data_IF_601074338790
#
_entry.id   IF_601074338790
#
_cell.length_a   1.000
_cell.length_b   1.000
_cell.length_c   1.000
_cell.angle_alpha   90.00
_cell.angle_beta   90.00
_cell.angle_gamma   90.00
#
_symmetry.space_group_name_H-M   'P 1'
#
loop_
_entity.id
_entity.type
_entity.pdbx_description
1 polymer ?
#
# COMPACT_ATOMS: atom_id res chain seq x y z
N UNK A 1 -28.50 7.46 4.46
CA UNK A 1 -29.21 6.44 3.32
C UNK A 1 -28.40 5.51 3.84
N UNK A 2 -29.50 4.47 3.12
CA UNK A 2 -29.23 2.99 3.10
C UNK A 2 -27.73 2.93 2.10
N UNK A 3 -26.60 2.15 2.56
CA UNK A 3 -25.58 1.74 1.56
C UNK A 3 -26.25 0.91 0.04
N UNK A 4 -25.74 1.21 -1.16
CA UNK A 4 -26.84 0.44 -1.90
C UNK A 4 -26.16 -0.92 -1.75
N UNK A 5 -27.45 -2.00 -1.69
CA UNK A 5 -26.97 -3.40 -2.09
C UNK A 5 -26.40 -3.32 -3.31
N UNK A 6 -25.30 -4.58 -3.28
CA UNK A 6 -24.77 -4.77 -4.80
C UNK A 6 -25.74 -6.10 -5.56
N UNK A 7 -26.41 -6.11 -5.94
CA UNK A 7 -27.49 -7.42 -6.32
C UNK A 7 -26.58 -7.55 -7.36
N UNK A 8 -27.04 -8.57 -8.42
CA UNK A 8 -26.97 -9.82 -9.66
C UNK A 8 -26.23 -8.56 -10.47
N UNK A 9 -27.42 -7.97 -10.86
CA UNK A 9 -27.11 -6.93 -12.45
C UNK A 9 -25.84 -5.99 -12.09
N UNK A 10 -26.03 -5.44 -11.06
CA UNK A 10 -24.65 -4.45 -10.59
C UNK A 10 -23.03 -4.76 -10.80
N UNK A 11 -23.55 -6.50 -9.99
CA UNK A 11 -22.04 -6.47 -9.89
C UNK A 11 -22.02 -7.56 -11.51
N UNK A 12 -22.85 -7.96 -12.20
CA UNK A 12 -22.39 -8.26 -13.70
C UNK A 12 -21.83 -6.99 -14.21
N UNK A 13 -22.70 -6.06 -14.45
CA UNK A 13 -22.21 -4.77 -14.88
C UNK A 13 -20.78 -4.53 -14.52
N UNK A 14 -20.68 -4.74 -12.76
CA UNK A 14 -19.29 -4.29 -12.29
C UNK A 14 -18.08 -5.08 -13.42
N UNK A 15 -18.41 -6.33 -13.25
CA UNK A 15 -17.67 -7.56 -14.18
C UNK A 15 -17.24 -7.18 -15.89
N UNK A 16 -17.89 -6.87 -16.02
CA UNK A 16 -17.49 -5.93 -17.70
C UNK A 16 -16.41 -5.35 -17.64
N UNK A 17 -16.08 -4.79 -16.64
CA UNK A 17 -14.70 -3.99 -16.45
C UNK A 17 -13.31 -5.00 -16.26
N UNK A 18 -13.27 -6.33 -16.04
CA UNK A 18 -12.48 -7.20 -16.25
C UNK A 18 -11.75 -7.18 -17.44
N UNK A 19 -10.31 -7.41 -17.23
CA UNK A 19 -9.69 -7.55 -18.99
C UNK A 19 -9.19 -5.80 -18.96
N UNK A 20 -10.27 -4.74 -18.28
CA UNK A 20 -9.70 -3.12 -18.87
C UNK A 20 -8.21 -3.12 -18.81
N UNK A 21 -7.36 -2.11 -19.41
CA UNK A 21 -5.75 -2.03 -19.07
C UNK A 21 -6.20 -0.90 -19.30
N UNK A 22 -4.89 -0.22 -18.78
CA UNK A 22 -4.26 1.27 -18.59
C UNK A 22 -2.59 1.01 -19.04
N UNK A 23 -1.81 2.46 -19.79
CA UNK A 23 -0.68 2.20 -19.71
C UNK A 23 0.35 3.63 -19.21
N UNK A 24 1.27 3.14 -18.51
CA UNK A 24 1.51 4.78 -18.09
C UNK A 24 2.82 4.73 -18.02
N UNK A 25 3.63 5.67 -18.76
CA UNK A 25 4.84 5.65 -18.67
C UNK A 25 5.52 7.07 -17.54
N UNK A 26 6.62 6.87 -17.00
CA UNK A 26 7.77 7.74 -16.56
C UNK A 26 9.47 7.61 -16.75
N UNK A 27 9.93 8.61 -15.84
CA UNK A 27 11.05 8.30 -15.71
C UNK A 27 11.79 7.95 -14.35
N UNK A 28 12.51 7.29 -14.11
CA UNK A 28 13.03 7.03 -12.85
C UNK A 28 14.20 8.24 -12.54
N UNK A 29 13.84 9.05 -11.64
CA UNK A 29 14.43 10.36 -11.49
C UNK A 29 15.23 9.98 -9.87
N UNK A 30 16.30 10.60 -9.50
CA UNK A 30 16.81 10.75 -8.42
C UNK A 30 16.07 10.85 -7.23
N UNK A 31 15.49 12.07 -8.41
CA UNK A 31 14.98 13.39 -6.46
C UNK A 31 14.37 12.37 -5.18
N UNK A 32 13.01 11.77 -6.09
CA UNK A 32 12.37 11.12 -5.17
C UNK A 32 13.04 10.00 -4.33
N UNK A 33 13.68 9.27 -4.92
CA UNK A 33 14.76 8.18 -4.06
C UNK A 33 15.46 8.82 -2.69
N UNK A 34 16.19 9.88 -3.19
CA UNK A 34 16.80 10.94 -2.08
C UNK A 34 15.62 11.04 -0.88
N UNK A 35 14.79 11.49 -1.33
CA UNK A 35 13.56 12.57 -0.47
C UNK A 35 13.03 10.99 0.71
N UNK A 36 12.88 9.78 -0.15
CA UNK A 36 12.44 9.25 0.71
C UNK A 36 13.67 8.19 1.50
N UNK A 37 14.72 8.09 1.05
CA UNK A 37 15.86 8.08 2.62
C UNK A 37 15.97 8.66 3.29
N UNK A 38 15.84 10.04 2.89
CA UNK A 38 15.84 10.98 4.08
C UNK A 38 14.33 10.69 4.87
N UNK A 39 13.64 10.58 4.62
CA UNK A 39 12.02 10.40 5.03
C UNK A 39 11.97 8.95 5.89
N UNK A 40 12.80 8.09 6.04
CA UNK A 40 13.19 6.45 6.23
C UNK A 40 14.32 6.64 7.41
N UNK A 41 15.04 7.88 7.48
CA UNK A 41 16.13 7.81 8.37
C UNK A 41 17.41 6.97 7.74
N UNK A 42 17.32 7.03 6.71
CA UNK A 42 18.67 6.25 5.74
C UNK A 42 19.56 7.10 5.67
N UNK A 43 21.14 5.88 5.83
CA UNK A 43 21.96 7.18 5.96
C UNK A 43 22.59 6.34 4.19
N UNK A 44 21.88 6.21 3.43
CA UNK A 44 22.08 5.57 2.02
C UNK A 44 22.62 5.97 1.06
N UNK A 45 23.84 6.48 0.30
CA UNK A 45 24.92 6.86 -0.60
C UNK A 45 23.50 7.35 -1.22
N UNK A 46 24.43 8.86 -1.86
CA UNK A 46 23.02 9.69 -2.61
C UNK A 46 23.01 8.83 -3.96
N UNK A 47 21.15 8.55 -4.44
CA UNK A 47 21.50 7.96 -5.61
C UNK A 47 21.72 8.99 -6.62
N UNK A 48 22.74 8.19 -8.11
CA UNK A 48 22.72 8.59 -8.53
C UNK A 48 22.29 7.54 -10.42
N UNK A 49 22.56 8.04 -11.40
CA UNK A 49 22.02 7.52 -12.86
C UNK A 49 23.08 5.92 -12.36
N UNK A 50 22.04 4.39 -12.63
CA UNK A 50 22.02 3.79 -12.46
C UNK A 50 21.91 3.18 -10.75
N UNK A 51 21.69 3.47 -9.89
CA UNK A 51 21.32 3.06 -8.24
C UNK A 51 19.53 2.39 -8.70
N UNK A 52 20.01 1.38 -7.96
CA UNK A 52 18.97 0.32 -8.11
C UNK A 52 18.41 1.00 -7.05
N UNK A 53 16.88 1.33 -7.52
CA UNK A 53 15.31 1.86 -6.86
C UNK A 53 15.22 0.82 -5.80
N UNK A 54 15.18 0.92 -4.57
CA UNK A 54 14.73 -0.03 -3.50
C UNK A 54 13.32 -0.90 -3.76
N UNK A 55 13.22 -2.17 -3.05
CA UNK A 55 11.70 -2.22 -3.23
C UNK A 55 10.55 -1.50 -2.55
N UNK A 56 9.79 -1.31 -3.54
CA UNK A 56 8.44 -1.28 -2.87
C UNK A 56 8.77 1.34 -3.74
N UNK A 57 10.09 0.97 -3.58
CA UNK A 57 10.18 3.06 -3.96
C UNK A 57 9.43 3.17 -5.59
N UNK A 58 9.23 1.80 -6.21
CA UNK A 58 8.44 2.10 -7.58
C UNK A 58 7.05 2.63 -7.65
N UNK A 59 6.61 3.22 -6.28
CA UNK A 59 5.54 3.82 -5.67
C UNK A 59 5.88 5.09 -5.80
N UNK A 60 6.76 5.61 -5.63
CA UNK A 60 7.38 6.97 -6.02
C UNK A 60 7.38 7.41 -7.41
N UNK A 61 6.77 6.48 -8.65
CA UNK A 61 6.68 6.89 -9.97
C UNK A 61 5.40 6.43 -10.06
N UNK A 62 5.12 7.14 -11.72
CA UNK A 62 3.58 6.85 -12.05
C UNK A 62 2.63 7.46 -11.24
N UNK A 63 2.69 8.79 -10.34
CA UNK A 63 1.95 9.45 -9.28
C UNK A 63 0.84 10.00 -10.15
N UNK A 64 -0.19 9.88 -10.06
CA UNK A 64 -1.25 10.09 -10.44
C UNK A 64 -1.81 11.52 -10.16
N UNK A 65 -1.44 12.57 -11.27
CA UNK A 65 -1.11 13.81 -11.61
C UNK A 65 -2.66 14.38 -11.91
N UNK A 66 -3.86 14.78 -10.97
CA UNK A 66 -4.87 14.52 -11.31
C UNK A 66 -5.13 16.12 -11.05
N UNK A 67 -6.56 16.77 -11.97
CA UNK A 67 -6.10 18.54 -12.00
C UNK A 67 -7.11 18.64 -10.39
N UNK A 68 -7.05 20.08 -10.22
CA UNK A 68 -7.67 20.17 -8.74
C UNK A 68 -9.05 20.14 -9.11
N UNK A 69 -9.77 20.53 -9.81
CA UNK A 69 -10.76 19.97 -10.37
C UNK A 69 -11.71 18.71 -10.35
N UNK A 70 -10.72 17.69 -10.54
CA UNK A 70 -11.17 16.19 -10.60
C UNK A 70 -11.24 15.62 -9.07
N UNK A 71 -10.85 16.38 -8.32
CA UNK A 71 -10.56 15.96 -6.67
C UNK A 71 -12.09 15.86 -5.72
N UNK A 72 -11.71 14.52 -5.28
CA UNK A 72 -13.30 14.80 -4.60
C UNK A 72 -13.05 15.17 -3.26
N UNK A 73 -13.95 15.11 -2.10
CA UNK A 73 -14.46 15.52 -1.09
C UNK A 73 -13.67 14.88 -0.11
N UNK A 74 -12.56 13.77 -0.41
CA UNK A 74 -11.85 13.01 0.57
C UNK A 74 -10.56 13.01 0.36
N UNK A 75 -10.31 14.56 -0.64
CA UNK A 75 -8.90 14.27 -1.59
C UNK A 75 -8.46 13.73 -2.10
N UNK A 76 -9.11 12.02 -2.79
CA UNK A 76 -8.79 11.46 -3.94
C UNK A 76 -9.38 12.20 -5.12
N UNK A 77 -8.93 11.46 -6.22
CA UNK A 77 -9.62 11.90 -7.41
C UNK A 77 -11.18 11.08 -7.46
N UNK A 78 -11.58 11.74 -8.18
CA UNK A 78 -13.12 11.75 -8.13
C UNK A 78 -13.12 10.52 -8.63
N UNK A 79 -14.15 9.51 -8.48
CA UNK A 79 -14.67 8.07 -9.05
C UNK A 79 -14.83 8.13 -10.58
N UNK A 80 -14.61 6.87 -11.25
CA UNK A 80 -14.20 6.98 -12.82
C UNK A 80 -12.93 6.91 -12.70
N UNK A 81 -12.50 6.49 -14.55
CA UNK A 81 -11.70 6.59 -15.26
C UNK A 81 -11.33 5.18 -15.66
N UNK A 82 -10.35 4.68 -14.90
CA UNK A 82 -9.93 3.00 -14.86
C UNK A 82 -10.64 1.93 -14.44
N UNK A 83 -11.15 2.44 -12.84
CA UNK A 83 -11.12 1.64 -12.11
C UNK A 83 -12.76 1.58 -12.73
N UNK A 84 -13.60 0.54 -11.58
CA UNK A 84 -15.07 0.20 -11.87
C UNK A 84 -15.40 0.86 -11.02
N UNK A 85 -16.42 1.40 -11.98
CA UNK A 85 -17.74 2.23 -11.01
C UNK A 85 -17.76 1.48 -9.30
N UNK A 86 -17.71 1.32 -8.66
CA UNK A 86 -18.52 0.85 -7.39
C UNK A 86 -19.25 1.97 -6.47
N UNK A 87 -20.26 1.59 -6.06
CA UNK A 87 -21.27 2.33 -5.44
C UNK A 87 -20.85 2.58 -4.16
N UNK A 88 -20.03 2.05 -3.50
CA UNK A 88 -19.85 1.92 -2.32
C UNK A 88 -18.45 3.30 -1.70
N UNK A 89 -19.10 3.91 -0.40
CA UNK A 89 -17.80 5.17 -0.36
C UNK A 89 -16.78 4.74 -0.01
N UNK A 90 -16.26 3.69 1.13
CA UNK A 90 -14.80 3.60 0.73
C UNK A 90 -14.32 2.52 0.11
N UNK A 91 -12.66 3.37 -0.40
CA UNK A 91 -12.02 2.19 -1.24
C UNK A 91 -10.67 2.56 -0.35
N UNK A 92 -10.64 1.06 -0.29
CA UNK A 92 -9.06 1.06 0.29
C UNK A 92 -8.23 -0.39 -0.42
N UNK A 93 -6.82 0.65 -0.25
CA UNK A 93 -6.10 -0.76 -0.19
C UNK A 93 -6.06 -1.67 0.83
N UNK A 94 -5.88 -2.71 0.42
CA UNK A 94 -5.91 -4.00 1.34
C UNK A 94 -5.16 -4.49 1.77
N UNK A 95 -4.17 -5.13 0.44
CA UNK A 95 -2.83 -6.04 0.44
C UNK A 95 -2.39 -5.63 -1.08
N UNK A 96 -0.78 -6.14 -1.34
CA UNK A 96 -0.38 -6.13 -2.25
C UNK A 96 0.28 -7.70 -2.13
N UNK A 97 0.51 -8.40 -3.55
CA UNK A 97 1.43 -9.53 -3.61
C UNK A 97 2.45 -8.99 -5.11
N UNK A 98 3.39 -8.80 -4.76
CA UNK A 98 4.80 -8.09 -5.52
C UNK A 98 5.41 -9.47 -5.94
N UNK A 99 6.18 -9.56 -7.26
CA UNK A 99 7.01 -10.44 -7.28
C UNK A 99 8.27 -9.98 -8.19
N UNK A 100 9.64 -9.94 -8.37
CA UNK A 100 10.34 -9.18 -8.57
C UNK A 100 11.47 -9.88 -9.80
N UNK A 101 11.26 -9.60 -11.27
CA UNK A 101 12.11 -10.53 -11.78
C UNK A 101 13.77 -10.11 -11.61
N UNK A 102 14.17 -11.69 -11.45
CA UNK A 102 15.70 -11.83 -10.68
C UNK A 102 16.46 -11.11 -12.08
N UNK A 103 17.66 -10.18 -11.76
CA UNK A 103 18.23 -9.79 -12.81
C UNK A 103 17.70 -9.05 -13.53
N UNK A 104 16.91 -7.95 -13.36
CA UNK A 104 16.17 -7.07 -14.06
C UNK A 104 15.69 -6.12 -13.00
N UNK A 105 16.52 -5.57 -12.21
CA UNK A 105 16.23 -4.39 -10.92
C UNK A 105 15.79 -3.21 -11.82
N UNK A 106 14.91 -2.19 -11.35
CA UNK A 106 14.42 -0.80 -11.81
C UNK A 106 16.06 0.39 -11.20
N UNK A 107 16.58 1.32 -11.90
CA UNK A 107 17.46 1.76 -11.67
C UNK A 107 17.21 3.22 -12.22
N UNK A 108 17.61 4.27 -11.13
CA UNK A 108 17.45 5.53 -11.83
C UNK A 108 18.07 5.94 -12.69
N UNK A 109 17.34 6.43 -13.55
CA UNK A 109 17.93 6.88 -15.10
C UNK A 109 16.71 5.50 -16.06
N UNK A 110 16.58 5.01 -15.17
CA UNK A 110 15.56 4.34 -16.32
C UNK A 110 14.33 4.92 -16.90
N UNK A 111 14.07 4.82 -18.15
CA UNK A 111 12.43 4.98 -18.68
C UNK A 111 11.47 3.77 -18.48
N UNK A 112 10.25 4.06 -17.81
CA UNK A 112 9.64 3.05 -17.50
C UNK A 112 8.28 2.66 -17.78
N UNK A 113 7.57 1.55 -17.87
CA UNK A 113 6.38 1.68 -18.46
C UNK A 113 5.37 0.86 -17.18
N UNK A 114 4.11 1.23 -16.85
CA UNK A 114 3.29 0.29 -16.10
C UNK A 114 2.14 0.67 -16.39
N UNK A 115 1.88 -1.47 -17.17
CA UNK A 115 0.48 -1.47 -17.79
C UNK A 115 -0.09 -2.00 -16.16
N UNK A 116 -1.66 -1.71 -16.28
CA UNK A 116 -2.34 -2.14 -15.12
C UNK A 116 -3.40 -3.06 -15.35
N UNK A 117 -4.05 -3.85 -15.55
CA UNK A 117 -5.19 -5.16 -15.94
C UNK A 117 -5.68 -5.21 -14.61
N UNK A 118 -7.57 -4.64 -14.88
CA UNK A 118 -8.10 -5.22 -13.69
C UNK A 118 -8.56 -6.65 -14.04
N UNK A 119 -7.99 -7.87 -13.32
CA UNK A 119 -7.80 -8.98 -13.24
C UNK A 119 -9.31 -9.71 -12.72
N UNK A 120 -9.77 -8.95 -11.48
CA UNK A 120 -11.05 -9.87 -11.10
C UNK A 120 -11.86 -8.89 -10.33
N UNK A 121 -12.82 -8.74 -10.03
CA UNK A 121 -14.78 -7.95 -9.96
C UNK A 121 -14.67 -8.92 -8.92
N UNK A 122 -15.41 -9.10 -7.88
CA UNK A 122 -15.73 -10.20 -6.94
C UNK A 122 -16.66 -9.58 -5.82
N UNK A 123 -17.58 -9.82 -5.30
CA UNK A 123 -18.71 -9.16 -4.06
C UNK A 123 -18.83 -10.36 -3.39
N UNK A 124 -18.79 -10.20 -2.04
CA UNK A 124 -18.97 -11.06 -0.73
C UNK A 124 -19.75 -9.67 -0.27
N UNK A 125 -20.96 -10.12 0.80
CA UNK A 125 -22.20 -9.82 1.32
C UNK A 125 -21.69 -10.72 2.91
N UNK A 126 -21.73 -9.96 3.98
CA UNK A 126 -21.55 -10.91 4.89
C UNK A 126 -21.30 -10.24 6.34
N UNK A 127 -21.18 -10.37 7.72
CA UNK A 127 -21.63 -9.83 8.69
C UNK A 127 -20.53 -7.99 8.55
N UNK A 128 -19.73 -7.80 7.74
CA UNK A 128 -19.47 -6.55 7.64
C UNK A 128 -20.05 -5.68 6.66
N UNK A 129 -21.13 -6.21 5.92
CA UNK A 129 -22.03 -5.92 4.90
C UNK A 129 -21.50 -5.89 3.31
N UNK A 130 -21.60 -5.01 2.53
CA UNK A 130 -21.81 -5.12 1.42
C UNK A 130 -19.84 -5.00 0.53
N UNK A 131 -19.05 -5.74 0.86
CA UNK A 131 -17.94 -5.91 0.11
C UNK A 131 -17.87 -5.82 -1.54
N UNK A 132 -17.12 -5.39 -2.07
CA UNK A 132 -16.63 -5.48 -3.32
C UNK A 132 -15.00 -5.59 -3.62
N UNK A 133 -14.56 -6.48 -4.12
CA UNK A 133 -13.01 -6.84 -4.42
C UNK A 133 -12.73 -6.27 -5.78
N UNK A 134 -11.92 -5.52 -5.91
CA UNK A 134 -11.18 -5.39 -7.86
C UNK A 134 -9.55 -5.79 -7.32
N UNK A 135 -9.42 -7.00 -8.50
CA UNK A 135 -7.91 -7.03 -8.09
C UNK A 135 -6.93 -5.97 -9.07
N UNK A 136 -6.50 -5.63 -9.18
CA UNK A 136 -5.61 -4.89 -10.21
C UNK A 136 -4.23 -5.71 -10.46
N UNK A 137 -3.67 -5.86 -11.28
CA UNK A 137 -2.23 -6.56 -11.83
C UNK A 137 -1.90 -5.09 -12.79
N UNK A 138 -0.51 -4.63 -11.89
CA UNK A 138 0.75 -4.39 -12.87
C UNK A 138 2.05 -5.25 -13.34
N UNK A 139 2.18 -4.46 -14.04
CA UNK A 139 3.19 -5.21 -15.13
C UNK A 139 4.22 -3.72 -14.83
N UNK A 140 5.14 -3.73 -14.23
CA UNK A 140 6.35 -2.48 -14.72
C UNK A 140 7.30 -3.24 -15.67
N UNK A 141 7.84 -2.62 -16.55
CA UNK A 141 8.59 -2.53 -17.59
C UNK A 141 10.36 -1.40 -17.67
N UNK A 142 11.43 -1.60 -17.98
CA UNK A 142 12.10 -1.14 -18.10
C UNK A 142 12.72 -1.31 -19.80
N UNK A 143 13.52 -0.65 -20.06
CA UNK A 143 13.95 -1.16 -21.73
C UNK A 143 14.69 -2.43 -21.92
N UNK A 144 14.83 -3.14 -20.35
CA UNK A 144 15.51 -4.62 -20.55
C UNK A 144 13.87 -5.56 -20.72
N UNK A 145 12.71 -5.40 -20.41
CA UNK A 145 11.87 -5.71 -20.28
C UNK A 145 11.23 -5.40 -18.74
N UNK A 146 10.10 -6.96 -18.37
CA UNK A 146 9.88 -7.35 -17.21
C UNK A 146 10.24 -6.68 -15.75
N UNK A 147 10.39 -6.25 -15.51
CA UNK A 147 10.67 -5.73 -13.72
C UNK A 147 10.28 -6.27 -12.64
N UNK A 148 9.14 -6.07 -12.35
CA UNK A 148 8.30 -6.92 -11.42
C UNK A 148 6.71 -6.35 -11.79
N UNK A 149 6.02 -7.64 -10.97
CA UNK A 149 4.24 -7.80 -11.60
C UNK A 149 3.59 -7.42 -10.35
N UNK A 150 3.22 -6.91 -9.90
CA UNK A 150 2.16 -6.63 -8.71
C UNK A 150 0.70 -6.90 -8.40
N UNK A 151 0.21 -7.02 -7.89
CA UNK A 151 -1.09 -7.48 -7.69
C UNK A 151 -1.87 -6.40 -6.32
N UNK A 152 -2.38 -5.50 -6.82
CA UNK A 152 -3.33 -4.57 -5.82
C UNK A 152 -4.71 -5.31 -5.40
N UNK A 153 -4.85 -5.46 -4.22
CA UNK A 153 -6.19 -5.74 -3.52
C UNK A 153 -6.84 -4.69 -3.15
N UNK A 154 -8.05 -3.87 -4.13
CA UNK A 154 -8.93 -2.43 -3.49
C UNK A 154 -10.14 -3.64 -3.30
N UNK A 155 -10.21 -2.82 -2.02
CA UNK A 155 -11.72 -3.23 -1.30
C UNK A 155 -12.30 -1.95 -1.26
N UNK A 156 -13.60 -1.87 -1.74
CA UNK A 156 -14.82 -1.54 -1.47
C UNK A 156 -15.67 -1.12 -0.21
N UNK A 157 -16.54 -0.66 0.03
CA UNK A 157 -17.15 -0.89 1.61
C UNK A 157 -17.81 -0.15 2.02
N UNK A 158 -19.13 0.08 2.46
CA UNK A 158 -20.05 1.03 3.24
C UNK A 158 -19.13 1.84 4.41
N UNK A 159 -20.02 3.02 4.21
CA UNK A 159 -19.24 4.10 5.10
C UNK A 159 -19.69 3.21 6.69
N UNK A 160 -18.64 3.12 7.65
CA UNK A 160 -19.20 3.27 9.14
C UNK A 160 -20.30 3.66 9.21
N UNK A 161 -21.57 3.19 10.49
CA UNK A 161 -22.47 3.56 10.87
C UNK A 161 -21.87 4.07 12.19
N UNK A 162 -22.55 5.21 12.91
CA UNK A 162 -22.13 5.62 14.21
C UNK A 162 -22.78 4.55 14.94
N UNK A 163 -21.73 3.90 15.62
CA UNK A 163 -22.49 2.57 16.82
C UNK A 163 -22.00 1.23 16.57
N UNK A 164 -21.37 1.02 15.17
CA UNK A 164 -20.89 -0.20 14.22
C UNK A 164 -19.92 -0.55 15.11
N UNK A 165 -19.81 -2.13 15.75
CA UNK A 165 -18.98 -2.02 16.80
C UNK A 165 -17.43 -2.71 15.36
N UNK A 166 -16.48 -2.27 15.47
CA UNK A 166 -15.53 -2.81 15.15
C UNK A 166 -14.94 -4.14 14.96
N UNK A 167 -14.64 -4.76 14.05
CA UNK A 167 -14.25 -6.38 14.28
C UNK A 167 -13.36 -6.17 15.62
N UNK A 168 -13.55 -7.51 16.07
CA UNK A 168 -12.46 -7.86 17.85
C UNK A 168 -10.94 -7.99 16.78
N UNK A 169 -10.12 -7.16 17.47
CA UNK A 169 -8.66 -7.04 16.94
C UNK A 169 -8.13 -8.32 17.05
N UNK A 170 -6.93 -8.87 16.77
CA UNK A 170 -6.28 -9.86 16.76
C UNK A 170 -4.78 -9.37 17.18
N UNK A 171 -4.24 -10.07 17.93
CA UNK A 171 -3.30 -9.74 18.93
C UNK A 171 -2.32 -9.69 17.95
N UNK A 172 -0.79 -8.89 17.98
CA UNK A 172 -0.23 -9.30 17.42
C UNK A 172 1.29 -10.56 17.52
N UNK A 173 1.48 -10.78 16.78
CA UNK A 173 2.82 -12.02 17.45
C UNK A 173 3.83 -11.38 18.20
N UNK A 174 4.26 -12.36 19.31
CA UNK A 174 5.13 -11.61 20.45
C UNK A 174 6.21 -12.43 20.26
N UNK A 175 6.88 -12.55 19.18
CA UNK A 175 8.04 -13.74 19.12
C UNK A 175 9.63 -12.80 18.04
N UNK A 176 9.54 -11.70 17.94
CA UNK A 176 9.90 -10.76 17.00
C UNK A 176 11.25 -11.15 17.12
N UNK A 177 12.15 -11.30 16.66
CA UNK A 177 13.85 -11.32 16.31
C UNK A 177 14.30 -10.00 15.90
N UNK A 178 13.30 -9.22 15.28
CA UNK A 178 13.56 -7.97 15.28
C UNK A 178 12.69 -7.13 15.51
N UNK A 179 12.65 -5.64 15.72
CA UNK A 179 11.92 -4.31 15.84
C UNK A 179 12.46 -3.12 15.50
N UNK A 180 11.64 -2.32 15.14
CA UNK A 180 11.63 -0.60 15.65
C UNK A 180 10.16 -0.02 15.37
N UNK A 181 10.69 0.95 16.38
CA UNK A 181 9.54 1.42 17.14
C UNK A 181 9.34 3.30 15.60
N UNK A 182 7.94 3.47 15.58
CA UNK A 182 7.91 4.96 14.34
C UNK A 182 7.07 5.61 15.61
N UNK A 183 7.32 6.85 15.06
CA UNK A 183 6.91 8.20 15.97
C UNK A 183 6.08 8.32 14.31
N UNK A 184 4.33 8.34 14.26
CA UNK A 184 4.00 8.50 13.24
C UNK A 184 3.50 10.26 13.14
N UNK A 185 4.46 10.71 13.31
CA UNK A 185 4.48 12.43 13.79
C UNK A 185 3.64 13.32 12.22
N UNK A 186 3.33 14.26 11.88
CA UNK A 186 2.80 14.95 10.84
C UNK A 186 3.91 15.45 9.79
N UNK A 187 5.11 15.28 9.99
CA UNK A 187 6.25 15.75 9.81
C UNK A 187 6.29 14.38 8.61
N UNK A 188 6.54 13.06 9.00
CA UNK A 188 6.33 11.95 8.61
C UNK A 188 5.30 11.35 7.68
N UNK A 189 3.97 11.56 8.09
CA UNK A 189 2.89 11.97 7.19
C UNK A 189 2.84 12.70 6.03
N UNK A 190 3.16 13.95 6.00
CA UNK A 190 3.11 14.49 5.42
C UNK A 190 4.59 14.04 4.23
N UNK A 191 5.29 13.80 4.87
CA UNK A 191 6.37 13.76 3.58
C UNK A 191 6.53 12.98 3.15
N UNK A 192 5.61 11.29 2.97
CA UNK A 192 5.25 10.20 2.17
C UNK A 192 3.81 10.84 1.64
N UNK A 193 2.90 11.47 2.05
CA UNK A 193 1.85 12.00 1.56
C UNK A 193 2.35 12.77 0.13
N UNK A 194 3.37 13.77 0.53
CA UNK A 194 4.28 14.51 -0.71
C UNK A 194 4.79 13.30 -1.72
N UNK A 195 5.78 12.54 -1.18
CA UNK A 195 6.49 11.44 -2.01
C UNK A 195 5.06 10.86 -3.15
N UNK A 196 4.46 10.74 -2.30
CA UNK A 196 3.25 9.64 -3.08
C UNK A 196 2.18 10.32 -3.73
N UNK A 197 2.19 11.71 -3.86
CA UNK A 197 1.26 12.20 -4.83
C UNK A 197 0.06 12.29 -4.16
N UNK A 198 -0.16 11.99 -2.40
CA UNK A 198 -1.62 11.39 -2.07
C UNK A 198 -1.78 12.50 -1.16
N UNK A 199 -2.89 12.76 -2.15
CA UNK A 199 -4.10 13.76 -1.53
C UNK A 199 -5.32 13.17 -0.62
N UNK A 200 -5.34 12.44 -0.76
CA UNK A 200 -6.38 12.09 0.75
C UNK A 200 -6.43 12.52 1.93
N UNK A 201 -7.13 12.75 2.44
CA UNK A 201 -7.30 13.56 3.62
C UNK A 201 -7.49 13.24 4.64
N UNK A 202 -7.54 11.57 5.11
CA UNK A 202 -7.17 11.23 5.85
C UNK A 202 -5.97 10.95 6.98
N UNK A 203 -5.09 11.26 5.87
CA UNK A 203 -3.48 11.43 6.12
C UNK A 203 -2.76 12.61 6.84
N UNK A 204 -3.66 13.59 6.56
CA UNK A 204 -3.51 15.25 6.59
C UNK A 204 -4.48 16.07 7.53
N UNK A 205 -5.05 15.48 7.28
CA UNK A 205 -6.99 16.59 7.57
C UNK A 205 -7.10 16.20 9.02
N UNK A 206 -6.40 16.27 10.06
CA UNK A 206 -7.42 16.30 11.69
C UNK A 206 -9.00 16.26 11.42
N UNK A 207 -9.22 17.49 10.88
CA UNK A 207 -10.63 17.83 11.32
C UNK A 207 -11.64 16.45 10.19
N UNK A 208 -11.40 16.73 8.97
CA UNK A 208 -11.96 15.87 8.10
C UNK A 208 -12.13 14.32 8.94
N UNK A 209 -10.64 13.97 9.24
CA UNK A 209 -10.61 12.42 10.03
C UNK A 209 -11.49 12.24 11.04
N UNK A 210 -12.02 12.78 12.04
CA UNK A 210 -12.48 12.96 13.08
C UNK A 210 -13.67 13.32 13.32
N UNK A 211 -14.20 14.30 12.46
CA UNK A 211 -15.24 14.88 12.80
C UNK A 211 -16.01 14.27 11.42
N UNK A 212 -15.54 13.91 9.89
CA UNK A 212 -16.58 13.05 8.96
C UNK A 212 -16.52 12.05 9.12
N UNK A 213 -15.18 11.26 9.35
CA UNK A 213 -14.94 9.62 9.05
C UNK A 213 -15.51 9.44 10.77
N UNK A 214 -14.74 9.82 11.52
CA UNK A 214 -14.90 9.34 13.23
C UNK A 214 -14.08 8.50 13.64
N UNK A 215 -12.47 8.68 13.00
CA UNK A 215 -11.49 8.19 13.48
C UNK A 215 -11.13 8.79 14.88
N UNK A 216 -10.11 8.26 16.13
CA UNK A 216 -9.67 8.99 16.47
C UNK A 216 -8.63 9.69 16.41
N UNK A 217 -7.81 9.54 15.24
CA UNK A 217 -6.74 10.70 14.61
C UNK A 217 -6.25 10.17 12.87
N UNK A 218 -5.30 10.83 12.49
CA UNK A 218 -4.72 10.70 11.18
C UNK A 218 -4.42 9.26 11.16
N UNK A 219 -4.92 8.63 9.91
CA UNK A 219 -4.45 6.91 9.57
C UNK A 219 -2.78 6.84 9.01
N UNK A 220 -2.43 6.65 9.48
CA UNK A 220 -0.87 6.11 9.00
C UNK A 220 -1.10 5.39 7.38
N UNK A 221 -0.68 6.03 6.70
CA UNK A 221 -0.85 5.08 5.47
C UNK A 221 0.06 3.69 5.27
N UNK A 222 -1.24 2.89 4.76
CA UNK A 222 -0.76 1.29 4.89
C UNK A 222 0.46 0.97 3.98
N UNK A 223 0.87 2.03 2.70
CA UNK A 223 1.96 2.04 1.67
C UNK A 223 2.72 2.33 2.80
N UNK A 224 2.86 3.08 3.57
CA UNK A 224 4.15 3.34 4.10
C UNK A 224 4.50 2.72 5.36
N UNK A 225 3.19 1.91 5.75
CA UNK A 225 3.65 0.65 6.73
C UNK A 225 4.23 -0.89 6.03
N UNK A 226 3.88 -0.62 4.96
CA UNK A 226 4.71 -1.69 4.45
C UNK A 226 6.12 -1.59 3.26
N UNK A 227 6.41 -0.22 3.62
CA UNK A 227 7.68 0.75 2.73
C UNK A 227 8.41 0.38 4.14
N UNK A 228 7.86 0.63 5.53
CA UNK A 228 8.48 0.52 6.84
C UNK A 228 8.78 -0.99 7.30
N UNK A 229 7.93 -2.02 6.70
CA UNK A 229 8.33 -3.87 7.12
C UNK A 229 9.52 -3.78 6.04
N UNK A 230 9.28 -3.60 4.30
CA UNK A 230 10.82 -3.63 3.81
C UNK A 230 12.25 -3.13 4.03
N UNK A 231 11.40 -1.59 4.87
CA UNK A 231 13.13 -1.11 5.26
C UNK A 231 13.49 -1.64 6.81
N UNK A 232 12.58 -2.22 7.78
CA UNK A 232 13.06 -2.84 8.88
C UNK A 232 13.82 -4.19 8.00
N UNK A 233 13.53 -4.75 7.39
CA UNK A 233 14.19 -5.94 6.75
C UNK A 233 15.53 -6.00 5.69
N UNK A 234 14.99 -4.66 5.33
CA UNK A 234 16.56 -3.83 4.66
C UNK A 234 17.46 -3.58 5.38
N UNK A 235 17.41 -3.66 6.70
CA UNK A 235 18.42 -2.90 7.75
C UNK A 235 18.63 -4.24 8.76
N UNK A 236 18.04 -5.41 8.63
CA UNK A 236 18.88 -6.71 9.27
C UNK A 236 19.12 -7.90 8.38
N UNK A 237 18.62 -7.81 6.89
CA UNK A 237 19.38 -8.55 5.92
C UNK A 237 20.70 -7.94 5.26
N UNK A 238 21.58 -8.95 4.73
CA UNK A 238 22.94 -8.72 4.20
C UNK A 238 22.40 -7.58 2.59
N UNK A 239 23.56 -6.80 2.96
CA UNK A 239 23.48 -5.56 2.19
C UNK A 239 23.22 -5.09 0.73
N UNK A 240 23.42 -6.76 0.15
CA UNK A 240 23.19 -7.06 -1.50
C UNK A 240 21.89 -7.98 -1.45
N UNK A 241 21.16 -8.07 -0.26
CA UNK A 241 20.13 -9.28 -0.59
C UNK A 241 18.82 -8.22 -1.28
N UNK A 242 18.13 -9.26 -2.27
CA UNK A 242 17.45 -8.75 -3.31
C UNK A 242 15.88 -9.38 -2.56
N UNK A 243 14.80 -8.68 -3.11
CA UNK A 243 13.91 -9.04 -2.40
C UNK A 243 12.75 -9.99 -4.21
N UNK A 244 12.85 -11.04 -3.70
CA UNK A 244 11.95 -12.04 -4.66
C UNK A 244 10.53 -11.63 -4.85
N UNK A 245 10.03 -11.70 -3.72
CA UNK A 245 8.53 -11.88 -3.56
C UNK A 245 8.34 -10.96 -2.13
N UNK A 246 7.20 -10.39 -2.31
CA UNK A 246 6.58 -9.53 -0.98
C UNK A 246 5.12 -9.82 -1.29
N UNK A 247 4.47 -10.43 0.11
CA UNK A 247 2.72 -9.67 0.28
C UNK A 247 2.75 -9.56 1.45
N UNK A 248 1.46 -8.72 1.22
CA UNK A 248 0.88 -7.73 2.72
C UNK A 248 -0.43 -7.38 2.71
N UNK A 249 -1.03 -7.72 3.99
CA UNK A 249 -2.45 -7.29 3.84
C UNK A 249 -2.76 -6.37 5.11
N UNK A 250 -3.38 -5.64 5.43
CA UNK A 250 -3.70 -4.40 5.66
C UNK A 250 -4.65 -5.43 7.06
N UNK A 251 -4.74 -5.62 8.32
CA UNK A 251 -5.61 -5.85 9.35
C UNK A 251 -6.41 -4.77 10.03
N UNK A 252 -6.13 -3.45 10.01
CA UNK A 252 -6.61 -2.40 11.09
C UNK A 252 -5.90 -1.08 10.46
N UNK A 253 -6.62 0.02 10.84
CA UNK A 253 -5.97 1.31 10.66
C UNK A 253 -5.18 1.37 11.59
N UNK A 254 -3.48 1.96 11.52
CA UNK A 254 -2.88 2.50 12.69
C UNK A 254 -3.03 3.98 12.76
N UNK A 255 -2.72 4.78 13.72
CA UNK A 255 -3.28 6.43 13.91
C UNK A 255 -2.21 7.11 14.42
N UNK A 256 -1.85 8.21 14.03
CA UNK A 256 -1.30 9.06 14.45
C UNK A 256 -0.76 9.62 16.19
N UNK A 257 -1.49 9.06 17.02
CA UNK A 257 -2.08 9.34 18.11
C UNK A 257 -1.49 8.85 18.99
N UNK A 258 -0.70 7.65 18.56
CA UNK A 258 0.83 6.71 19.20
C UNK A 258 1.98 6.43 18.81
N UNK A 259 3.15 6.08 19.29
CA UNK A 259 3.92 5.48 18.65
C UNK A 259 3.58 4.10 17.99
N UNK A 260 3.45 3.34 16.96
CA UNK A 260 3.26 2.33 16.05
C UNK A 260 4.76 1.43 16.05
N UNK A 261 4.43 0.13 16.16
CA UNK A 261 6.07 -0.98 16.02
C UNK A 261 5.81 -2.04 14.28
N UNK A 262 7.36 -1.68 14.22
CA UNK A 262 7.27 -2.77 12.92
C UNK A 262 8.48 -4.12 13.48
N UNK A 263 7.92 -5.31 12.80
CA UNK A 263 8.77 -6.23 13.76
C UNK A 263 8.88 -7.35 12.45
N UNK A 264 9.60 -8.05 12.96
CA UNK A 264 10.15 -9.21 11.93
C UNK A 264 10.88 -10.70 12.56
N UNK A 265 10.61 -12.06 11.73
CA UNK A 265 11.42 -12.99 11.92
C UNK A 265 11.71 -13.93 10.75
N UNK A 266 12.55 -14.67 11.01
CA UNK A 266 12.92 -15.84 9.69
C UNK A 266 11.57 -16.59 9.83
N UNK A 267 10.74 -17.21 8.99
CA UNK A 267 9.67 -17.62 8.93
C UNK A 267 9.72 -18.97 9.50
N UNK A 268 8.79 -20.03 10.13
CA UNK A 268 8.80 -20.72 10.58
C UNK A 268 8.86 -22.03 9.64
N UNK A 269 9.70 -22.67 9.30
CA UNK A 269 9.53 -24.06 8.26
C UNK A 269 10.90 -22.88 7.02
N UNK A 270 11.68 -21.86 6.96
CA UNK A 270 11.99 -21.68 5.52
C UNK A 270 13.73 -22.77 5.50
N UNK A 271 13.79 -23.64 5.14
CA UNK A 271 14.74 -24.15 4.85
C UNK A 271 15.97 -23.34 4.56
N UNK A 272 15.72 -23.09 4.00
CA UNK A 272 16.67 -21.77 2.92
C UNK A 272 16.94 -20.67 4.06
N UNK A 273 16.13 -20.13 4.48
CA UNK A 273 16.67 -18.95 5.24
C UNK A 273 16.33 -17.60 4.57
N UNK A 274 15.31 -17.70 3.65
CA UNK A 274 15.32 -16.84 2.75
C UNK A 274 13.93 -16.09 3.10
N UNK A 275 12.85 -17.00 3.72
CA UNK A 275 11.53 -16.18 4.35
C UNK A 275 11.49 -15.68 5.63
N UNK A 276 10.66 -14.44 5.47
CA UNK A 276 10.65 -13.68 6.50
C UNK A 276 9.06 -13.15 6.90
N UNK A 277 8.61 -13.78 8.13
CA UNK A 277 6.94 -13.00 8.60
C UNK A 277 7.38 -11.65 9.41
N UNK A 278 6.60 -10.66 8.68
CA UNK A 278 6.41 -9.56 9.41
C UNK A 278 5.58 -8.89 9.39
N UNK A 279 5.55 -8.05 10.43
CA UNK A 279 3.80 -7.60 11.13
C UNK A 279 4.29 -5.96 11.28
N UNK A 280 3.20 -5.44 11.50
CA UNK A 280 2.87 -4.09 12.13
C UNK A 280 2.16 -4.09 13.45
N UNK A 281 2.27 -3.44 14.80
CA UNK A 281 1.70 -3.57 15.79
C UNK A 281 1.25 -1.80 16.15
N UNK A 282 0.04 -1.73 16.66
CA UNK A 282 -0.26 -0.75 17.75
C UNK A 282 0.12 -0.46 18.67
N UNK A 283 -0.02 0.87 19.51
CA UNK A 283 0.22 0.66 20.54
C UNK A 283 -0.32 -0.22 22.00
N UNK A 284 -1.58 -0.74 21.44
CA UNK A 284 -2.13 -1.36 22.26
C UNK A 284 -1.83 -2.93 22.16
N UNK A 285 -0.95 -3.42 21.55
CA UNK A 285 -0.75 -4.67 21.19
C UNK A 285 -1.80 -5.49 20.09
N UNK A 286 -2.22 -4.90 19.29
CA UNK A 286 -2.92 -5.44 18.32
C UNK A 286 -2.37 -5.10 16.74
N UNK A 287 -2.43 -6.26 16.07
CA UNK A 287 -1.70 -6.41 14.78
C UNK A 287 -2.79 -5.75 13.64
N UNK A 288 -1.96 -4.72 13.27
CA UNK A 288 -2.48 -3.57 12.12
C UNK A 288 -2.06 -4.12 10.77
N UNK A 289 -1.07 -4.55 10.42
CA UNK A 289 -0.49 -4.95 8.94
C UNK A 289 0.16 -6.26 9.35
N UNK A 290 -0.17 -7.64 8.55
CA UNK A 290 1.11 -8.91 8.01
C UNK A 290 1.24 -8.48 6.54
N UNK A 291 2.18 -9.39 6.71
CA UNK A 291 3.43 -9.33 5.42
C UNK A 291 4.01 -10.35 5.59
N UNK A 292 5.16 -11.50 4.54
CA UNK A 292 5.78 -11.94 4.18
C UNK A 292 6.55 -11.88 2.87
N UNK A 293 7.69 -11.62 3.00
CA UNK A 293 9.20 -11.24 2.52
C UNK A 293 9.51 -12.75 2.22
N UNK A 294 10.01 -13.05 0.94
CA UNK A 294 11.27 -13.51 0.28
C UNK A 294 12.12 -13.30 -0.22
N UNK A 295 13.37 -13.19 0.23
CA UNK A 295 14.95 -13.19 -0.73
C UNK A 295 15.30 -13.88 -1.62
N UNK A 296 15.83 -13.42 -2.84
CA UNK A 296 16.26 -14.31 -4.17
C UNK A 296 17.48 -15.22 -3.52
#
# INVERSE_FOLDING_TARGET
MTSPLIDADALAHLQTWQGRTETLSDDITAAPVRAMSATLDRDDPLPAAGTIVPALWHWLYFLPHHRQSEIGEDGHARRGGFLPPVPLPRRMWAGDRLTWVPGNPLRVGDRIERTSTIESVTHKAGRSGELVFVVVRHEVRNERGLALTELHDIVYRAAATPGEQAPAPTPAPKDATFSRDIVPDDVLLFRYSALTFNGHRIHYDRRYVTQVEGYPGLIVHGPLIATLLIDLLRRHAPADAQLARFEFRAVRPTFDIAPFRVHGKPAEGSADGKTFSLWGEDADGWLTMQATAVLA
#
